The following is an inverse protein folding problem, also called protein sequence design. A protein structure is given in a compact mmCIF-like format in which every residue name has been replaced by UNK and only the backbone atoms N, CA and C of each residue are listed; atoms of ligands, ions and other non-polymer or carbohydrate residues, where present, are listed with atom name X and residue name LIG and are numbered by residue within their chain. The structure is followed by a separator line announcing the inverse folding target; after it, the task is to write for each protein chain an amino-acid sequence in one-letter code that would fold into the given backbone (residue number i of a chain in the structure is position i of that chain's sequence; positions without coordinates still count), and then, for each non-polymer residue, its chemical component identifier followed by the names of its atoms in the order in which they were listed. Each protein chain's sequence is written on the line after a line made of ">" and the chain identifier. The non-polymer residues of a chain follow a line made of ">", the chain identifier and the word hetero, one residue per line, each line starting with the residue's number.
data_IF_689805170533
#
_entry.id   IF_689805170533
#
_cell.length_a   1.000
_cell.length_b   1.000
_cell.length_c   1.000
_cell.angle_alpha   90.00
_cell.angle_beta   90.00
_cell.angle_gamma   90.00
#
_symmetry.space_group_name_H-M   'P 1'
#
loop_
_entity.id
_entity.type
_entity.pdbx_description
1 polymer ?
#
# COMPACT_ATOMS: atom_id res chain seq x y z
N UNK A 1 16.20 18.48 36.53
CA UNK A 1 15.78 16.99 36.43
C UNK A 1 14.39 17.10 36.06
N UNK A 2 14.46 17.11 34.40
CA UNK A 2 13.21 17.47 33.56
C UNK A 2 12.33 16.17 34.23
N UNK A 3 11.42 15.98 34.78
CA UNK A 3 10.49 14.99 35.20
C UNK A 3 9.99 13.97 33.75
N UNK A 4 10.57 12.56 34.33
CA UNK A 4 10.46 11.70 33.29
C UNK A 4 8.88 11.50 32.52
N UNK A 5 8.55 11.21 31.63
CA UNK A 5 7.08 10.94 30.74
C UNK A 5 7.01 9.23 31.49
N UNK A 6 5.74 9.79 31.96
CA UNK A 6 5.08 8.12 32.37
C UNK A 6 3.68 8.39 31.71
N UNK A 7 4.15 7.00 30.91
CA UNK A 7 2.85 6.26 30.03
C UNK A 7 0.97 6.58 30.94
N UNK A 8 1.41 6.42 32.21
CA UNK A 8 0.01 6.63 32.62
C UNK A 8 -0.72 8.21 32.31
N UNK A 9 0.08 9.20 32.14
CA UNK A 9 -0.08 10.83 32.03
C UNK A 9 -0.71 10.85 30.58
N UNK A 10 -0.44 9.81 29.83
CA UNK A 10 -1.51 9.87 28.59
C UNK A 10 -2.12 8.97 28.14
N UNK A 11 -2.79 8.00 28.85
CA UNK A 11 -3.68 7.22 28.65
C UNK A 11 -5.05 7.72 28.53
N UNK A 12 -5.37 7.87 27.39
CA UNK A 12 -6.75 8.16 26.95
C UNK A 12 -7.89 7.53 27.38
N UNK A 13 -9.20 7.63 28.05
CA UNK A 13 -10.13 6.88 28.44
C UNK A 13 -10.97 6.58 27.21
N UNK A 14 -11.06 7.46 25.96
CA UNK A 14 -11.27 7.21 25.00
C UNK A 14 -11.20 5.73 24.06
N UNK A 15 -12.18 4.85 23.54
CA UNK A 15 -11.19 3.25 23.07
C UNK A 15 -11.05 4.25 21.88
N UNK A 16 -10.57 3.73 20.61
CA UNK A 16 -10.62 3.02 19.25
C UNK A 16 -12.15 2.79 19.22
N UNK A 17 -11.86 3.68 17.85
CA UNK A 17 -13.33 3.47 17.05
C UNK A 17 -13.19 2.11 16.12
N UNK A 18 -14.37 1.77 16.22
CA UNK A 18 -14.48 -0.10 15.73
C UNK A 18 -13.54 0.03 13.87
N UNK A 19 -13.83 0.91 13.33
CA UNK A 19 -12.74 0.86 12.11
C UNK A 19 -11.98 1.27 12.52
N UNK A 20 -11.12 2.06 13.60
CA UNK A 20 -9.51 2.26 13.51
C UNK A 20 -9.27 0.67 14.28
N UNK A 21 -10.26 0.20 15.50
CA UNK A 21 -9.65 -0.99 16.10
C UNK A 21 -9.60 -2.02 14.72
N UNK A 22 -10.39 -2.50 13.62
CA UNK A 22 -10.58 -3.68 12.99
C UNK A 22 -8.98 -3.46 11.54
N UNK A 23 -9.23 -2.19 11.47
CA UNK A 23 -7.68 -1.31 11.05
C UNK A 23 -6.46 -1.89 11.25
N UNK A 24 -6.13 -1.57 12.30
CA UNK A 24 -5.13 -1.81 13.65
C UNK A 24 -5.19 -3.04 13.40
N UNK A 25 -5.74 -3.99 13.52
CA UNK A 25 -6.06 -5.50 13.62
C UNK A 25 -5.34 -6.54 12.43
N UNK A 26 -5.79 -5.78 11.75
CA UNK A 26 -5.75 -5.90 10.37
C UNK A 26 -3.72 -5.95 9.84
N UNK A 27 -3.47 -5.12 10.63
CA UNK A 27 -2.34 -4.49 10.56
C UNK A 27 -1.62 -5.19 11.37
N UNK A 28 -1.80 -5.24 12.54
CA UNK A 28 -0.91 -6.24 13.44
C UNK A 28 -1.04 -7.91 12.99
N UNK A 29 -1.85 -7.83 12.20
CA UNK A 29 -2.02 -9.85 11.58
C UNK A 29 -0.66 -9.85 10.33
N UNK A 30 -0.79 -8.15 9.88
CA UNK A 30 0.38 -8.02 8.86
C UNK A 30 1.80 -8.44 9.64
N UNK A 31 2.01 -7.87 10.49
CA UNK A 31 3.13 -7.64 11.42
C UNK A 31 3.49 -9.01 12.09
N UNK A 32 2.64 -9.84 12.56
CA UNK A 32 2.91 -11.29 13.15
C UNK A 32 3.15 -12.46 12.20
N UNK A 33 2.41 -12.08 10.76
CA UNK A 33 3.31 -12.59 9.14
C UNK A 33 4.23 -12.08 8.77
N UNK A 34 5.14 -11.21 8.96
CA UNK A 34 6.29 -10.65 8.21
C UNK A 34 7.00 -9.95 9.12
N UNK A 35 6.99 -9.81 10.29
CA UNK A 35 8.06 -9.60 11.48
C UNK A 35 8.35 -7.59 11.21
N UNK A 36 7.62 -7.42 10.17
CA UNK A 36 7.59 -5.68 10.06
C UNK A 36 6.22 -4.84 10.21
N UNK A 37 6.23 -3.75 10.81
CA UNK A 37 5.30 -3.24 10.43
C UNK A 37 4.81 -2.79 9.11
N UNK A 38 3.37 -1.91 8.97
CA UNK A 38 3.06 -1.17 7.97
C UNK A 38 3.83 0.25 8.14
N UNK A 39 4.09 0.67 7.29
CA UNK A 39 4.62 1.71 7.35
C UNK A 39 4.20 3.06 5.97
N UNK A 40 3.29 3.78 6.32
CA UNK A 40 2.37 4.70 5.78
C UNK A 40 2.44 6.30 5.62
N UNK A 41 2.81 7.15 4.65
CA UNK A 41 2.46 8.51 4.43
C UNK A 41 1.88 9.17 3.45
N UNK A 42 1.30 10.08 4.30
CA UNK A 42 0.10 11.13 3.81
C UNK A 42 0.58 11.30 2.54
N UNK A 43 0.07 11.56 1.37
CA UNK A 43 -0.10 12.17 -0.07
C UNK A 43 0.35 13.71 0.04
N UNK A 44 -0.12 14.26 1.50
CA UNK A 44 -0.19 15.73 0.78
C UNK A 44 1.43 16.52 1.57
N UNK A 45 2.17 14.80 2.45
CA UNK A 45 3.54 15.29 3.13
C UNK A 45 4.57 15.58 1.68
N UNK A 46 4.25 14.82 0.37
CA UNK A 46 5.12 14.71 -0.33
C UNK A 46 4.42 15.97 -1.43
N UNK A 47 3.36 16.43 -1.40
CA UNK A 47 2.78 17.47 -2.48
C UNK A 47 2.99 19.22 -1.55
N UNK A 48 3.62 19.65 -2.72
CA UNK A 48 4.90 20.63 -2.11
C UNK A 48 3.03 21.53 -2.24
N UNK A 49 2.35 21.70 -3.16
CA UNK A 49 1.48 22.66 -3.24
C UNK A 49 0.13 22.72 -1.82
N UNK A 50 0.48 21.73 -0.76
CA UNK A 50 -0.69 21.17 -0.11
C UNK A 50 0.03 21.69 1.45
N UNK A 51 -1.06 22.90 2.27
CA UNK A 51 -0.18 22.94 3.46
C UNK A 51 -0.27 21.71 4.60
N UNK A 52 1.00 21.32 5.20
CA UNK A 52 0.89 20.39 6.45
C UNK A 52 0.80 21.55 7.55
N UNK A 53 -0.75 21.34 7.98
CA UNK A 53 -0.99 22.27 9.41
C UNK A 53 -0.33 21.64 10.82
N UNK A 54 -0.55 20.35 10.59
CA UNK A 54 -0.31 19.07 12.18
C UNK A 54 0.50 18.04 11.52
N UNK A 55 1.57 18.23 11.90
CA UNK A 55 2.50 17.04 11.36
C UNK A 55 2.71 15.73 12.33
N UNK A 56 1.21 14.93 12.19
CA UNK A 56 0.62 13.87 13.22
C UNK A 56 1.72 12.64 12.81
N UNK A 57 1.73 11.89 14.03
CA UNK A 57 2.67 10.90 13.87
C UNK A 57 1.71 9.70 14.79
N UNK A 58 1.31 8.98 14.23
CA UNK A 58 0.36 7.76 14.98
C UNK A 58 1.29 6.32 14.70
N UNK A 59 1.51 5.98 16.37
CA UNK A 59 2.52 4.54 16.42
C UNK A 59 1.96 3.45 16.45
N UNK A 60 1.71 2.33 16.52
CA UNK A 60 0.89 1.48 17.12
C UNK A 60 1.35 0.14 17.73
N UNK A 61 2.04 -0.42 18.87
CA UNK A 61 3.03 -0.98 19.67
C UNK A 61 2.13 -2.03 19.74
N UNK A 62 2.67 -3.30 19.96
CA UNK A 62 2.63 -4.43 20.30
C UNK A 62 2.94 -5.10 21.50
N UNK A 63 2.28 -4.16 22.47
CA UNK A 63 2.53 -4.22 24.12
C UNK A 63 1.51 -3.83 24.64
N UNK A 64 1.69 -4.54 26.44
CA UNK A 64 0.98 -3.84 27.35
C UNK A 64 0.60 -2.85 27.60
N UNK A 65 -0.24 -1.32 28.10
CA UNK A 65 0.08 -0.50 28.67
C UNK A 65 0.73 -0.61 30.17
N UNK A 66 0.38 -1.64 30.73
CA UNK A 66 0.76 -1.46 32.30
C UNK A 66 2.34 -1.84 32.30
N UNK A 67 3.20 -2.80 31.49
CA UNK A 67 4.50 -2.83 31.03
C UNK A 67 5.34 -1.85 30.63
N UNK A 68 4.42 -0.95 29.37
CA UNK A 68 5.00 -0.01 28.68
C UNK A 68 5.75 1.11 29.18
N UNK A 69 7.13 1.37 28.87
CA UNK A 69 8.00 2.00 29.08
C UNK A 69 7.48 3.49 28.19
N UNK A 70 7.19 4.49 28.22
CA UNK A 70 7.00 5.58 27.43
C UNK A 70 8.35 6.21 26.88
N UNK A 71 8.81 6.41 27.89
CA UNK A 71 10.05 7.22 28.24
C UNK A 71 11.01 6.35 27.22
N UNK A 72 11.35 5.30 27.93
CA UNK A 72 12.71 4.26 26.74
C UNK A 72 12.09 4.06 25.42
N UNK A 73 11.23 3.16 24.95
CA UNK A 73 10.15 3.68 23.91
C UNK A 73 10.57 5.05 23.03
N UNK A 74 10.14 6.32 23.58
CA UNK A 74 10.51 7.26 23.26
C UNK A 74 12.04 7.62 22.55
N UNK A 75 12.88 7.49 23.47
CA UNK A 75 14.34 7.21 23.29
C UNK A 75 14.91 6.60 22.08
N UNK A 76 14.66 5.13 22.19
CA UNK A 76 15.21 4.16 20.83
C UNK A 76 14.11 4.69 19.54
N UNK A 77 13.24 4.66 20.16
CA UNK A 77 12.41 5.76 18.60
C UNK A 77 13.24 6.68 17.86
N UNK A 78 13.10 8.03 18.79
CA UNK A 78 13.66 9.11 18.29
C UNK A 78 15.39 8.92 17.70
N UNK A 79 16.46 7.96 18.25
CA UNK A 79 17.71 7.60 18.46
C UNK A 79 17.37 7.17 16.39
N UNK A 80 16.31 5.96 16.67
CA UNK A 80 16.66 5.34 15.00
C UNK A 80 15.88 6.22 14.02
N UNK A 81 15.03 7.34 14.39
CA UNK A 81 14.65 8.36 13.31
C UNK A 81 15.44 9.66 13.30
N UNK A 82 16.87 9.31 14.35
CA UNK A 82 17.41 11.15 14.31
C UNK A 82 16.41 11.90 14.44
N UNK A 83 15.80 11.79 15.19
CA UNK A 83 14.94 13.26 16.39
C UNK A 83 15.47 13.51 17.57
N UNK A 84 14.46 14.20 18.11
CA UNK A 84 15.60 14.83 19.57
C UNK A 84 14.35 14.64 20.30
N UNK A 85 13.93 13.42 21.42
CA UNK A 85 12.88 13.43 22.14
C UNK A 85 11.77 14.78 22.01
N UNK A 86 12.30 15.55 22.45
CA UNK A 86 11.78 17.08 22.93
C UNK A 86 10.51 17.73 21.09
N UNK A 87 10.98 17.06 20.32
CA UNK A 87 10.27 17.56 19.00
C UNK A 87 9.39 16.80 18.68
N UNK A 88 8.70 15.55 19.71
CA UNK A 88 8.14 14.66 19.37
C UNK A 88 6.60 14.94 20.89
N UNK A 89 5.38 15.54 20.67
CA UNK A 89 5.09 15.76 21.69
C UNK A 89 3.65 14.87 21.95
N UNK A 90 3.40 13.63 22.42
CA UNK A 90 2.81 12.35 23.11
C UNK A 90 0.93 13.19 23.12
N UNK A 91 -0.04 13.05 22.14
CA UNK A 91 -0.97 13.65 22.90
C UNK A 91 -1.55 12.62 23.67
N UNK A 92 -1.86 11.13 23.03
CA UNK A 92 -2.42 10.45 24.10
C UNK A 92 -2.20 8.91 23.56
N UNK A 93 -2.29 8.10 24.11
CA UNK A 93 -2.24 6.46 24.45
C UNK A 93 -3.41 5.61 23.90
N UNK A 94 -4.25 4.97 23.31
CA UNK A 94 -5.61 4.51 23.62
C UNK A 94 -4.91 2.75 24.05
N UNK A 95 -5.63 2.21 24.70
CA UNK A 95 -6.16 1.20 25.76
C UNK A 95 -6.21 -0.39 24.55
N UNK A 96 -5.37 -1.16 24.49
CA UNK A 96 -5.29 -2.34 23.69
C UNK A 96 -3.94 -2.38 23.59
N UNK A 97 -3.41 -2.75 22.10
CA UNK A 97 -2.56 -2.48 21.83
C UNK A 97 -2.07 -1.03 21.79
N UNK A 98 -0.72 -0.35 22.36
CA UNK A 98 -0.31 0.86 22.61
C UNK A 98 -0.41 1.31 21.16
N UNK A 99 -1.81 2.65 21.29
CA UNK A 99 -1.89 3.18 19.73
C UNK A 99 -1.48 4.57 20.52
N UNK A 100 -0.38 4.92 20.11
CA UNK A 100 0.00 6.59 20.55
C UNK A 100 0.09 7.30 19.13
N UNK A 101 -0.98 8.37 19.92
CA UNK A 101 -0.72 10.00 18.44
C UNK A 101 0.21 10.91 18.90
N UNK A 102 0.77 11.34 18.12
CA UNK A 102 1.89 12.02 18.44
C UNK A 102 2.07 13.23 17.80
N UNK A 103 2.88 14.58 17.77
CA UNK A 103 2.91 15.78 16.99
C UNK A 103 4.27 15.23 16.70
N UNK A 104 4.95 15.63 15.74
CA UNK A 104 6.24 15.71 15.42
C UNK A 104 6.81 17.24 14.81
N UNK A 105 7.75 17.81 15.42
CA UNK A 105 8.16 18.99 14.48
C UNK A 105 7.13 20.40 14.95
N UNK A 106 6.44 20.73 16.12
CA UNK A 106 5.70 21.20 16.61
C UNK A 106 5.69 22.61 16.25
N UNK A 107 6.89 22.61 16.81
CA UNK A 107 7.49 24.30 16.66
C UNK A 107 8.51 24.56 15.23
N UNK A 108 8.50 23.98 14.64
CA UNK A 108 8.79 23.86 12.79
C UNK A 108 7.40 24.56 12.08
N UNK A 109 8.22 25.21 11.42
CA UNK A 109 6.94 26.15 10.18
C UNK A 109 6.86 24.68 9.18
N UNK A 110 5.29 24.90 8.37
CA UNK A 110 4.78 24.04 7.71
C UNK A 110 5.87 23.45 6.13
N UNK A 111 6.88 24.18 5.93
CA UNK A 111 7.43 23.68 5.41
C UNK A 111 8.66 23.00 5.50
N UNK A 112 9.30 23.28 6.91
CA UNK A 112 10.31 22.43 7.49
C UNK A 112 9.78 20.82 8.53
N UNK A 113 8.42 21.15 8.53
CA UNK A 113 7.76 19.78 8.77
C UNK A 113 7.76 18.99 7.58
N UNK A 114 7.04 19.67 6.54
CA UNK A 114 7.49 18.59 5.28
C UNK A 114 8.62 17.64 4.89
N UNK A 115 10.21 18.48 4.94
CA UNK A 115 11.33 18.28 4.59
C UNK A 115 11.26 17.37 5.73
N UNK A 116 11.43 17.71 7.04
CA UNK A 116 11.65 16.47 8.31
C UNK A 116 10.90 15.33 7.79
N UNK A 117 9.86 15.57 7.94
CA UNK A 117 9.39 14.31 7.28
C UNK A 117 9.44 13.28 6.13
N UNK A 118 9.95 14.18 4.97
CA UNK A 118 10.38 13.43 4.04
C UNK A 118 11.95 12.83 4.11
N UNK A 119 12.43 13.42 5.25
CA UNK A 119 13.72 12.82 5.75
C UNK A 119 13.61 11.83 5.98
N UNK A 120 12.69 11.41 7.15
CA UNK A 120 12.73 10.23 7.86
C UNK A 120 11.70 9.41 6.99
N UNK A 121 10.82 9.47 5.98
CA UNK A 121 10.41 8.66 4.84
C UNK A 121 11.90 8.02 3.95
N UNK A 122 12.80 8.78 3.49
CA UNK A 122 14.33 8.08 3.11
C UNK A 122 14.93 7.22 3.98
N UNK A 123 14.73 7.25 5.47
CA UNK A 123 15.29 6.18 6.29
C UNK A 123 14.14 5.03 7.00
N UNK A 124 12.98 4.93 5.73
CA UNK A 124 12.50 3.67 5.97
C UNK A 124 12.64 2.29 4.88
N UNK A 125 13.72 2.40 5.27
CA UNK A 125 14.30 0.80 4.42
C UNK A 125 13.54 -0.53 4.67
N UNK A 126 14.12 -1.91 4.27
CA UNK A 126 13.71 -3.06 4.51
C UNK A 126 14.44 -3.38 6.12
N UNK A 127 15.77 -2.64 6.54
CA UNK A 127 16.38 -3.15 7.57
C UNK A 127 16.01 -2.71 8.80
N UNK A 128 15.22 -0.96 7.80
CA UNK A 128 14.87 -0.23 9.25
C UNK A 128 13.25 -0.62 9.91
N UNK A 129 12.26 -1.04 8.93
CA UNK A 129 10.85 -1.85 8.77
C UNK A 129 11.15 -2.99 9.74
N UNK A 130 12.63 -3.75 9.57
CA UNK A 130 12.94 -5.01 10.71
C UNK A 130 13.36 -4.35 11.95
N UNK A 131 13.93 -3.18 12.16
CA UNK A 131 14.24 -2.48 13.07
C UNK A 131 12.93 -2.16 14.14
N UNK A 132 12.04 -1.57 13.75
CA UNK A 132 11.08 -0.98 13.89
C UNK A 132 9.87 -2.07 14.67
N UNK A 133 10.28 -3.73 13.79
CA UNK A 133 9.22 -4.63 14.18
C UNK A 133 10.13 -5.64 15.53
N UNK A 134 11.12 -5.56 15.28
CA UNK A 134 11.86 -5.71 16.95
C UNK A 134 11.71 -5.12 18.05
N UNK A 135 11.37 -3.43 17.81
CA UNK A 135 10.59 -2.63 18.61
C UNK A 135 9.06 -3.25 19.23
N UNK A 136 8.85 -3.78 17.95
CA UNK A 136 6.88 -4.73 18.74
C UNK A 136 6.08 -3.29 17.54
N UNK A 137 6.38 -2.46 16.91
CA UNK A 137 5.69 -1.72 16.23
C UNK A 137 5.09 -2.18 15.01
N UNK A 138 3.96 -2.29 14.84
CA UNK A 138 3.01 -3.12 13.95
C UNK A 138 2.11 -2.12 12.86
N UNK A 139 2.24 -0.75 13.21
CA UNK A 139 1.78 0.42 11.83
C UNK A 139 2.40 1.45 12.88
N UNK A 140 2.73 2.47 11.51
CA UNK A 140 3.13 4.02 12.08
C UNK A 140 2.51 4.59 10.68
N UNK A 141 1.77 5.50 10.90
CA UNK A 141 1.45 6.84 9.65
C UNK A 141 2.51 7.94 10.08
N UNK A 142 2.82 8.46 9.00
CA UNK A 142 3.44 10.11 8.73
C UNK A 142 2.34 11.04 7.94
N UNK A 143 2.04 12.52 8.71
CA UNK A 143 0.57 12.93 8.07
C UNK A 143 -0.61 12.91 8.93
N UNK A 144 -1.40 13.76 8.47
CA UNK A 144 -2.88 14.61 9.17
C UNK A 144 -3.08 13.20 9.59
N UNK A 145 -3.82 13.57 10.48
CA UNK A 145 -5.03 12.70 11.20
C UNK A 145 -6.12 12.55 10.67
N UNK A 146 -6.37 13.48 10.15
CA UNK A 146 -7.87 13.58 8.98
C UNK A 146 -7.54 12.48 7.81
N UNK A 147 -6.35 12.78 7.65
CA UNK A 147 -5.89 11.70 6.33
C UNK A 147 -6.01 10.07 6.67
N UNK A 148 -5.11 10.09 7.67
CA UNK A 148 -5.20 8.58 8.06
C UNK A 148 -7.10 7.91 8.52
N UNK A 149 -8.02 8.91 9.02
CA UNK A 149 -9.14 8.98 9.30
C UNK A 149 -9.71 8.51 8.15
N UNK A 150 -9.92 9.44 7.37
CA UNK A 150 -9.89 9.31 5.47
C UNK A 150 -9.69 7.89 4.79
N UNK A 151 -8.31 7.58 4.76
CA UNK A 151 -7.94 6.47 4.40
C UNK A 151 -8.85 4.93 4.38
N UNK A 152 -8.81 4.60 6.23
CA UNK A 152 -9.33 3.82 7.36
C UNK A 152 -10.81 3.68 6.91
N UNK A 153 -11.55 4.95 6.62
CA UNK A 153 -13.00 4.79 6.48
C UNK A 153 -13.58 4.18 4.73
N UNK A 154 -12.07 4.56 4.02
CA UNK A 154 -12.59 4.01 2.45
C UNK A 154 -11.82 2.76 2.39
N UNK A 155 -10.98 1.87 3.50
CA UNK A 155 -10.59 0.84 3.46
C UNK A 155 -11.96 -0.01 3.76
N UNK A 156 -12.75 0.60 4.76
CA UNK A 156 -13.80 -0.02 5.47
C UNK A 156 -15.16 -0.64 4.70
N UNK A 157 -14.95 0.31 3.36
CA UNK A 157 -15.87 0.41 2.34
C UNK A 157 -15.32 -0.88 1.46
N UNK A 158 -14.33 -0.96 1.40
CA UNK A 158 -13.07 -2.20 -0.16
C UNK A 158 -13.35 -3.44 0.49
N UNK A 159 -14.87 -4.08 -0.16
CA UNK A 159 -15.54 -5.28 0.39
C UNK A 159 -15.21 -5.89 -1.03
N UNK A 160 -14.94 -7.39 -0.63
CA UNK A 160 -14.58 -8.39 -2.53
C UNK A 160 -16.19 -8.15 -2.76
N UNK A 161 -16.54 -8.29 -3.94
CA UNK A 161 -17.61 -8.17 -4.58
C UNK A 161 -17.73 -9.18 -5.46
N UNK A 162 -18.38 -10.23 -4.80
CA UNK A 162 -18.70 -11.71 -5.45
C UNK A 162 -19.13 -11.69 -7.03
N UNK A 163 -20.09 -10.84 -7.20
CA UNK A 163 -21.07 -10.35 -8.65
C UNK A 163 -20.12 -9.77 -9.30
N UNK A 164 -18.73 -9.56 -9.37
CA UNK A 164 -17.64 -9.32 -10.55
C UNK A 164 -16.54 -10.17 -10.58
N UNK A 165 -16.80 -11.11 -9.70
CA UNK A 165 -15.74 -12.16 -10.08
C UNK A 165 -15.73 -13.13 -11.09
N UNK A 166 -15.07 -13.50 -12.03
CA UNK A 166 -14.85 -13.96 -13.75
C UNK A 166 -13.56 -14.87 -13.67
N UNK A 167 -14.11 -16.22 -14.41
CA UNK A 167 -13.04 -17.02 -14.52
C UNK A 167 -12.90 -17.25 -15.93
N UNK A 168 -11.52 -16.56 -16.57
CA UNK A 168 -11.57 -16.45 -18.01
C UNK A 168 -10.77 -17.51 -18.63
N UNK A 169 -12.00 -18.46 -18.95
CA UNK A 169 -11.11 -19.61 -19.87
C UNK A 169 -12.55 -19.78 -20.85
N UNK A 170 -12.06 -20.40 -21.68
CA UNK A 170 -12.87 -21.04 -22.85
C UNK A 170 -14.27 -22.22 -22.45
N UNK A 171 -15.53 -21.59 -22.07
CA UNK A 171 -16.60 -22.24 -21.59
C UNK A 171 -17.26 -21.54 -20.35
N UNK A 172 -16.39 -20.30 -19.77
CA UNK A 172 -16.61 -19.40 -18.90
C UNK A 172 -16.37 -18.00 -19.91
N UNK A 173 -15.79 -16.83 -19.23
CA UNK A 173 -15.71 -15.56 -19.70
C UNK A 173 -14.44 -15.45 -20.67
N UNK A 174 -14.58 -15.47 -21.96
CA UNK A 174 -13.47 -15.11 -23.12
C UNK A 174 -14.07 -14.48 -24.24
N UNK A 175 -13.00 -13.62 -24.67
CA UNK A 175 -13.30 -13.36 -25.83
C UNK A 175 -11.88 -13.26 -26.64
N UNK A 176 -11.87 -12.78 -27.95
CA UNK A 176 -10.83 -12.97 -29.05
C UNK A 176 -10.09 -11.42 -28.94
N UNK A 177 -8.80 -11.03 -29.30
CA UNK A 177 -8.71 -9.39 -29.69
C UNK A 177 -9.21 -8.70 -28.12
N UNK A 178 -9.23 -7.63 -28.75
CA UNK A 178 -9.80 -6.04 -27.93
C UNK A 178 -11.09 -6.29 -27.90
N UNK A 179 -11.44 -5.60 -26.17
CA UNK A 179 -13.11 -6.26 -25.53
C UNK A 179 -13.65 -5.09 -26.26
N UNK A 180 -14.83 -5.39 -27.14
CA UNK A 180 -15.75 -3.99 -27.95
C UNK A 180 -17.02 -4.04 -27.25
N UNK A 181 -17.21 -3.37 -26.40
CA UNK A 181 -18.40 -3.52 -25.05
C UNK A 181 -18.51 -2.14 -25.46
N UNK A 182 -18.34 -1.07 -25.92
CA UNK A 182 -18.60 0.20 -26.19
C UNK A 182 -18.44 1.37 -24.59
N UNK A 183 -17.45 0.52 -24.01
CA UNK A 183 -17.09 1.14 -22.74
C UNK A 183 -16.10 1.79 -23.12
N UNK A 184 -16.11 3.11 -22.08
CA UNK A 184 -14.51 4.02 -22.86
C UNK A 184 -13.34 3.83 -21.61
N UNK A 185 -12.24 3.32 -22.08
CA UNK A 185 -10.79 2.22 -21.30
C UNK A 185 -9.93 3.60 -21.81
N UNK A 186 -9.94 4.99 -22.25
CA UNK A 186 -9.06 5.41 -22.07
C UNK A 186 -8.15 5.42 -23.81
N UNK A 187 -8.70 5.30 -24.68
CA UNK A 187 -8.12 4.91 -25.83
C UNK A 187 -7.16 3.61 -26.10
N UNK A 188 -7.39 2.88 -24.38
CA UNK A 188 -6.69 1.31 -24.93
C UNK A 188 -7.15 -0.14 -24.97
N UNK A 189 -6.47 -0.49 -25.41
CA UNK A 189 -7.07 -2.19 -25.41
C UNK A 189 -7.13 -2.99 -24.38
N UNK A 190 -8.35 -3.57 -24.50
CA UNK A 190 -8.56 -4.91 -23.14
C UNK A 190 -8.59 -5.75 -23.22
N UNK A 191 -7.90 -6.49 -23.32
CA UNK A 191 -7.72 -8.08 -23.86
C UNK A 191 -8.17 -9.05 -22.89
N UNK A 192 -8.57 -10.30 -23.15
CA UNK A 192 -9.29 -10.63 -21.95
C UNK A 192 -7.62 -11.74 -20.89
N UNK A 193 -7.67 -11.83 -20.50
CA UNK A 193 -6.84 -12.26 -19.10
C UNK A 193 -6.85 -14.22 -19.18
N UNK A 194 -6.77 -14.43 -20.19
CA UNK A 194 -7.58 -16.18 -20.65
C UNK A 194 -6.14 -17.21 -19.43
N UNK A 195 -6.92 -17.92 -18.51
CA UNK A 195 -6.16 -18.62 -17.65
C UNK A 195 -6.36 -17.58 -16.01
N UNK A 196 -6.59 -16.96 -15.93
CA UNK A 196 -6.77 -16.18 -14.52
C UNK A 196 -8.44 -16.04 -14.33
N UNK A 197 -8.78 -16.03 -13.04
CA UNK A 197 -9.47 -16.34 -12.30
C UNK A 197 -9.20 -14.37 -11.42
N UNK A 198 -10.58 -13.28 -12.01
CA UNK A 198 -10.76 -12.16 -10.84
C UNK A 198 -11.29 -12.06 -9.70
N UNK A 199 -10.88 -11.92 -8.79
CA UNK A 199 -11.22 -11.18 -7.29
C UNK A 199 -11.91 -9.87 -7.59
N UNK A 200 -12.85 -9.46 -7.72
CA UNK A 200 -13.18 -8.02 -7.86
C UNK A 200 -13.55 -7.61 -6.60
N UNK A 201 -13.13 -6.18 -5.79
CA UNK A 201 -13.54 -5.45 -4.96
C UNK A 201 -14.57 -4.55 -5.31
N UNK A 202 -15.38 -4.26 -4.41
CA UNK A 202 -16.22 -2.89 -4.46
C UNK A 202 -15.62 -1.94 -4.15
N UNK A 203 -15.45 -0.91 -5.04
CA UNK A 203 -14.96 0.31 -4.92
C UNK A 203 -16.23 1.09 -4.98
N UNK A 204 -17.22 1.68 -5.44
CA UNK A 204 -18.29 2.27 -5.22
C UNK A 204 -19.51 1.74 -5.96
N UNK A 205 -20.84 2.50 -6.18
CA UNK A 205 -21.75 2.06 -6.48
C UNK A 205 -22.13 2.65 -8.33
N UNK A 206 -21.44 3.68 -8.43
CA UNK A 206 -20.94 4.72 -9.65
C UNK A 206 -20.04 4.21 -10.33
N UNK A 207 -19.31 3.27 -10.10
CA UNK A 207 -17.86 2.82 -10.80
C UNK A 207 -17.54 3.34 -12.29
N UNK A 208 -18.59 2.84 -12.53
CA UNK A 208 -18.19 2.69 -14.86
C UNK A 208 -17.76 4.67 -14.87
N UNK A 209 -18.82 5.73 -14.11
CA UNK A 209 -19.01 6.70 -14.14
C UNK A 209 -17.81 7.58 -13.56
N UNK A 210 -17.19 6.89 -12.34
CA UNK A 210 -16.04 7.32 -11.88
C UNK A 210 -15.15 7.29 -12.27
N UNK A 211 -14.61 5.56 -13.51
CA UNK A 211 -13.77 5.60 -13.90
C UNK A 211 -13.82 5.78 -15.87
N UNK A 212 -14.78 6.26 -15.96
CA UNK A 212 -14.98 6.42 -16.97
C UNK A 212 -13.88 7.26 -17.87
N UNK A 213 -13.15 6.67 -18.95
CA UNK A 213 -11.74 6.66 -20.16
C UNK A 213 -10.57 6.34 -19.01
N UNK A 214 -10.47 5.70 -17.96
CA UNK A 214 -9.90 4.94 -17.59
C UNK A 214 -9.26 3.85 -17.86
N UNK A 215 -7.84 3.69 -18.40
CA UNK A 215 -7.03 2.66 -18.84
C UNK A 215 -7.22 0.99 -17.94
N UNK A 216 -7.01 -0.02 -18.40
CA UNK A 216 -6.86 -0.58 -17.46
C UNK A 216 -5.56 -1.49 -17.67
N UNK A 217 -5.36 -2.28 -16.81
CA UNK A 217 -3.53 -2.27 -16.52
C UNK A 217 -2.99 -3.33 -15.46
N UNK A 218 -1.55 -3.65 -15.07
CA UNK A 218 -1.74 -5.04 -14.47
C UNK A 218 -0.21 -4.56 -13.97
N UNK A 219 -0.36 -4.93 -12.28
CA UNK A 219 0.59 -4.98 -11.17
C UNK A 219 1.24 -6.09 -10.77
N UNK A 220 2.07 -6.70 -11.11
CA UNK A 220 2.66 -7.71 -10.95
C UNK A 220 3.77 -7.57 -9.12
N UNK A 221 3.63 -8.20 -8.20
CA UNK A 221 4.33 -8.29 -6.89
C UNK A 221 4.10 -9.52 -6.12
N UNK A 222 5.49 -9.30 -5.08
CA UNK A 222 5.51 -9.96 -4.62
C UNK A 222 4.32 -10.39 -3.36
N UNK A 223 4.13 -12.00 -2.76
CA UNK A 223 2.73 -11.81 -2.00
C UNK A 223 2.69 -11.22 -0.55
N UNK A 224 4.35 -11.01 -0.08
CA UNK A 224 4.56 -10.15 1.04
C UNK A 224 4.33 -8.45 1.14
N UNK A 225 4.32 -8.55 -0.43
CA UNK A 225 3.99 -6.71 -0.96
C UNK A 225 2.22 -6.64 -0.91
N UNK A 226 1.58 -7.69 -1.75
CA UNK A 226 0.45 -7.72 -2.29
C UNK A 226 -0.68 -7.18 -1.02
N UNK A 227 -0.94 -7.60 0.48
CA UNK A 227 -0.94 -7.23 1.63
C UNK A 227 -0.79 -5.64 1.79
N UNK A 228 0.46 -5.20 1.74
CA UNK A 228 0.85 -4.04 2.01
C UNK A 228 0.18 -3.06 0.76
N UNK A 229 0.16 -3.40 -0.26
CA UNK A 229 -0.49 -2.86 -1.52
C UNK A 229 -1.82 -2.28 -1.09
N UNK A 230 -2.62 -3.57 -0.49
CA UNK A 230 -3.92 -3.32 -0.20
C UNK A 230 -4.35 -2.52 1.29
N UNK A 231 -3.74 -2.51 1.92
CA UNK A 231 -3.25 -1.69 2.68
C UNK A 231 -2.81 -0.15 2.73
N UNK A 232 -1.83 0.02 1.89
CA UNK A 232 -1.45 1.70 1.84
C UNK A 232 -1.48 1.93 0.06
N UNK A 233 -1.73 1.38 -0.68
CA UNK A 233 -1.87 1.50 -1.60
C UNK A 233 -0.76 1.28 -2.28
N UNK A 234 -0.44 1.66 -4.13
CA UNK A 234 0.96 1.45 -4.79
C UNK A 234 1.64 2.55 -4.47
N UNK A 235 3.11 1.89 -4.38
CA UNK A 235 4.09 3.29 -4.43
C UNK A 235 4.84 3.02 -5.47
N UNK A 236 5.93 4.83 -5.87
CA UNK A 236 6.62 4.61 -7.23
C UNK A 236 8.06 3.70 -6.31
N UNK A 237 8.58 2.86 -7.38
CA UNK A 237 9.93 2.65 -7.38
C UNK A 237 10.64 3.53 -7.48
N UNK A 238 11.75 3.31 -6.06
CA UNK A 238 12.93 5.07 -6.25
C UNK A 238 14.13 4.55 -6.88
N UNK A 239 14.32 3.16 -7.75
CA UNK A 239 14.98 2.72 -8.67
C UNK A 239 14.90 2.00 -9.68
N UNK A 240 14.10 2.13 -10.64
CA UNK A 240 14.01 1.10 -12.34
C UNK A 240 14.89 1.35 -13.59
N UNK A 241 14.57 0.71 -14.01
CA UNK A 241 15.12 0.93 -15.72
C UNK A 241 14.49 2.13 -16.50
N UNK A 242 12.99 2.39 -16.28
CA UNK A 242 12.60 3.81 -16.87
C UNK A 242 12.62 4.85 -15.83
N UNK A 243 13.24 4.59 -14.71
CA UNK A 243 13.03 5.89 -13.91
C UNK A 243 12.11 5.80 -12.76
N UNK A 244 11.87 6.64 -11.70
CA UNK A 244 10.87 6.86 -10.79
C UNK A 244 9.19 6.51 -11.07
N UNK A 245 8.71 5.66 -10.80
CA UNK A 245 7.02 5.42 -10.85
C UNK A 245 6.75 3.94 -10.18
N UNK A 246 5.09 4.02 -10.63
CA UNK A 246 4.54 2.94 -10.66
C UNK A 246 4.77 1.86 -11.99
N UNK A 247 4.89 0.90 -11.84
CA UNK A 247 5.24 -0.17 -12.70
C UNK A 247 4.00 -0.73 -13.32
N UNK A 248 4.19 -0.28 -14.31
CA UNK A 248 2.32 -1.90 -14.98
C UNK A 248 2.39 -2.29 -16.32
N UNK A 249 1.29 -2.61 -16.67
CA UNK A 249 1.64 -3.10 -18.40
C UNK A 249 0.02 -3.52 -19.10
N UNK A 250 -0.41 -3.28 -19.62
CA UNK A 250 -1.69 -3.43 -20.24
C UNK A 250 -1.53 -5.47 -20.63
N UNK A 251 -0.56 -5.92 -20.66
CA UNK A 251 -0.14 -7.37 -20.59
C UNK A 251 -0.05 -7.54 -19.18
N UNK A 252 -1.22 -9.03 -19.01
CA UNK A 252 -1.07 -9.58 -17.38
C UNK A 252 -0.07 -10.47 -18.44
N UNK A 253 0.08 -10.68 -18.89
CA UNK A 253 1.23 -12.07 -19.80
C UNK A 253 2.81 -11.52 -19.30
N UNK A 254 2.54 -10.75 -19.47
CA UNK A 254 4.39 -9.85 -19.40
C UNK A 254 4.20 -9.70 -17.46
N UNK A 255 3.57 -9.13 -16.83
CA UNK A 255 3.18 -8.64 -15.59
C UNK A 255 3.08 -9.92 -14.56
N UNK A 256 2.66 -11.36 -15.47
CA UNK A 256 2.78 -12.23 -14.47
C UNK A 256 3.92 -13.35 -14.70
N UNK A 257 4.76 -12.77 -15.41
CA UNK A 257 6.30 -13.32 -15.35
C UNK A 257 6.85 -13.28 -13.48
N UNK A 258 7.70 -14.24 -13.64
CA UNK A 258 8.40 -14.52 -12.16
C UNK A 258 9.18 -13.48 -11.94
N UNK A 259 9.67 -12.77 -12.47
CA UNK A 259 10.62 -11.61 -12.19
C UNK A 259 9.51 -10.28 -11.73
N UNK A 260 8.04 -10.54 -12.02
CA UNK A 260 6.99 -9.42 -11.61
C UNK A 260 6.27 -9.71 -10.51
N UNK A 261 5.40 -10.48 -11.12
CA UNK A 261 4.74 -11.12 -10.18
C UNK A 261 5.09 -13.03 -9.21
N UNK A 262 4.86 -13.03 -7.81
CA UNK A 262 5.76 -14.12 -7.02
C UNK A 262 4.57 -15.35 -7.57
N UNK A 263 5.58 -16.10 -7.75
CA UNK A 263 4.88 -18.15 -7.52
C UNK A 263 4.82 -17.94 -6.29
N UNK A 264 3.91 -18.30 -5.49
CA UNK A 264 4.14 -19.24 -4.33
C UNK A 264 3.26 -20.15 -3.75
N UNK A 265 4.03 -21.49 -3.51
CA UNK A 265 3.87 -22.30 -3.51
C UNK A 265 2.70 -22.63 -1.79
N UNK A 266 2.10 -23.39 -1.85
CA UNK A 266 0.85 -23.30 -1.35
C UNK A 266 1.03 -24.31 -0.17
N UNK A 267 1.48 -24.27 1.32
CA UNK A 267 1.25 -25.09 2.22
C UNK A 267 0.22 -26.03 2.11
N UNK A 268 1.04 -27.26 2.16
CA UNK A 268 0.12 -28.59 2.01
C UNK A 268 -0.92 -28.72 3.25
N UNK A 269 -0.64 -28.35 4.29
CA UNK A 269 -1.58 -28.20 5.61
C UNK A 269 -3.19 -27.26 5.49
N UNK A 270 -2.76 -26.17 4.46
CA UNK A 270 -3.74 -24.98 3.72
C UNK A 270 -4.12 -25.66 2.44
N UNK A 271 -3.88 -26.51 1.40
CA UNK A 271 -4.41 -26.84 0.15
C UNK A 271 -5.88 -27.52 0.20
N UNK A 272 -6.32 -28.11 1.26
CA UNK A 272 -7.58 -29.13 1.25
C UNK A 272 -8.14 -27.75 1.41
N UNK A 273 -8.19 -26.61 2.18
CA UNK A 273 -9.03 -25.80 2.98
C UNK A 273 -8.91 -25.08 1.09
N UNK A 274 -8.33 -24.86 0.63
CA UNK A 274 -8.41 -23.46 -0.48
C UNK A 274 -8.44 -24.14 -1.56
N UNK A 275 -7.47 -24.94 -1.96
CA UNK A 275 -7.37 -25.87 -3.67
C UNK A 275 -7.09 -27.31 -3.75
N UNK A 276 -8.33 -27.66 -3.09
CA UNK A 276 -8.51 -29.12 -3.64
C UNK A 276 -7.01 -29.78 -4.96
N UNK A 277 -6.83 -29.16 -5.92
CA UNK A 277 -5.59 -29.61 -6.60
C UNK A 277 -4.84 -28.70 -6.71
N UNK A 278 -4.71 -27.03 -5.80
CA UNK A 278 -3.43 -26.01 -6.29
C UNK A 278 -2.53 -26.40 -5.66
N UNK A 279 -1.01 -26.94 -6.14
CA UNK A 279 -0.41 -26.25 -5.48
C UNK A 279 0.47 -24.95 -5.40
N UNK A 280 0.21 -24.05 -6.49
CA UNK A 280 0.86 -22.99 -6.34
C UNK A 280 -0.07 -21.87 -6.39
N UNK A 281 -0.46 -20.30 -6.11
CA UNK A 281 -0.94 -19.19 -6.15
C UNK A 281 0.25 -18.54 -7.01
N UNK A 282 -0.43 -17.35 -7.43
CA UNK A 282 -0.07 -16.19 -8.30
C UNK A 282 -1.25 -15.38 -8.08
N UNK A 283 -0.74 -14.07 -7.97
CA UNK A 283 -2.03 -12.92 -8.51
C UNK A 283 -0.97 -11.87 -8.70
N UNK A 284 -2.13 -11.01 -9.51
CA UNK A 284 -1.49 -9.61 -10.35
C UNK A 284 -3.03 -8.68 -9.81
N UNK A 285 -2.40 -7.10 -9.66
CA UNK A 285 -3.59 -6.49 -9.42
C UNK A 285 -3.90 -6.20 -10.97
N UNK A 286 -5.12 -5.97 -11.02
CA UNK A 286 -5.78 -5.26 -11.95
C UNK A 286 -6.09 -3.83 -11.34
N UNK A 287 -5.52 -2.54 -12.46
CA UNK A 287 -5.65 -1.54 -11.95
C UNK A 287 -6.35 -0.42 -12.90
N UNK A 288 -7.08 0.57 -12.46
CA UNK A 288 -7.44 1.78 -13.37
C UNK A 288 -6.35 2.91 -13.41
N UNK A 289 -6.51 2.92 -14.14
CA UNK A 289 -5.25 4.52 -14.60
C UNK A 289 -5.86 5.29 -14.95
N UNK A 290 -5.87 6.69 -15.08
CA UNK A 290 -6.04 7.61 -15.44
C UNK A 290 -5.11 8.00 -16.46
N UNK A 291 -5.51 8.24 -17.95
CA UNK A 291 -4.68 8.35 -19.28
C UNK A 291 -3.45 9.43 -18.74
N UNK A 292 -3.73 10.75 -18.14
CA UNK A 292 -2.84 11.45 -17.99
C UNK A 292 -1.53 11.51 -16.68
N UNK A 293 -2.05 10.41 -16.34
CA UNK A 293 -0.96 9.31 -15.35
C UNK A 293 0.50 8.74 -15.72
N UNK A 294 -0.09 8.55 -17.00
CA UNK A 294 0.76 7.90 -17.46
C UNK A 294 1.86 8.41 -18.11
N UNK A 295 3.19 8.57 -17.56
CA UNK A 295 4.40 9.65 -18.00
C UNK A 295 5.46 9.01 -19.08
N UNK A 296 5.37 7.48 -19.12
CA UNK A 296 6.18 6.86 -20.38
C UNK A 296 5.60 5.70 -20.39
N UNK A 297 5.51 5.12 -21.86
CA UNK A 297 5.49 3.64 -22.74
C UNK A 297 6.75 3.47 -23.05
N UNK A 298 7.28 2.12 -22.59
CA UNK A 298 8.74 2.18 -23.14
C UNK A 298 8.13 0.37 -23.56
N UNK A 299 9.39 -0.26 -23.82
CA UNK A 299 9.86 -1.43 -24.03
C UNK A 299 9.62 -2.60 -22.58
N UNK A 300 9.36 -3.60 -23.02
CA UNK A 300 9.83 -4.84 -22.03
C UNK A 300 10.94 -4.75 -21.49
N UNK A 301 11.24 -5.12 -20.17
CA UNK A 301 12.42 -5.16 -19.29
C UNK A 301 13.18 -6.73 -18.95
N UNK A 302 12.19 -7.60 -19.58
CA UNK A 302 12.60 -8.67 -19.09
C UNK A 302 13.59 -9.43 -19.95
N UNK A 303 14.04 -8.79 -20.96
CA UNK A 303 15.22 -8.89 -22.08
C UNK A 303 14.77 -10.42 -23.05
N UNK A 304 13.52 -9.87 -23.40
CA UNK A 304 12.91 -11.16 -24.47
C UNK A 304 13.29 -10.97 -26.07
N UNK A 305 14.20 -10.37 -25.90
CA UNK A 305 14.83 -10.05 -27.52
C UNK A 305 14.14 -9.82 -28.61
N UNK A 306 14.11 -10.71 -29.57
CA UNK A 306 12.58 -11.24 -30.64
C UNK A 306 11.77 -11.62 -29.85
N UNK A 307 11.72 -12.70 -28.83
CA UNK A 307 10.75 -13.45 -28.61
C UNK A 307 9.28 -12.03 -28.27
N UNK A 308 7.85 -12.68 -28.72
CA UNK A 308 7.33 -11.90 -28.59
C UNK A 308 6.27 -11.97 -27.07
N UNK A 309 6.17 -11.59 -26.29
CA UNK A 309 5.86 -11.84 -24.81
C UNK A 309 4.39 -11.63 -24.93
N UNK A 310 3.60 -11.12 -25.93
CA UNK A 310 2.06 -11.10 -25.47
C UNK A 310 2.11 -10.69 -27.07
N UNK A 311 1.12 -11.98 -27.71
CA UNK A 311 0.82 -11.31 -29.33
C UNK A 311 -0.14 -10.45 -28.83
N UNK A 312 -0.80 -9.66 -27.92
CA UNK A 312 -1.97 -8.87 -28.73
C UNK A 312 -0.93 -7.37 -28.07
N UNK A 313 0.03 -7.18 -27.62
CA UNK A 313 0.57 -6.03 -27.25
C UNK A 313 2.24 -6.68 -27.46
N UNK A 314 2.94 -5.59 -28.54
CA UNK A 314 4.11 -5.21 -28.92
C UNK A 314 5.09 -4.79 -27.70
N UNK A 315 6.40 -5.55 -27.64
CA UNK A 315 6.81 -5.60 -26.79
C UNK A 315 7.21 -4.23 -26.15
N UNK A 316 7.25 -3.30 -27.68
CA UNK A 316 8.18 -1.66 -27.44
C UNK A 316 7.22 -0.96 -26.83
N UNK A 317 5.93 -1.08 -26.15
CA UNK A 317 4.64 -0.09 -25.60
C UNK A 317 4.21 -1.16 -24.25
N UNK A 318 4.99 -2.25 -23.78
CA UNK A 318 4.49 -3.19 -22.75
C UNK A 318 4.49 -3.05 -21.95
N UNK A 319 5.54 -1.87 -21.50
CA UNK A 319 5.84 -1.39 -19.65
C UNK A 319 5.33 0.05 -19.70
N UNK A 320 4.51 0.11 -19.15
CA UNK A 320 4.08 2.11 -18.65
C UNK A 320 4.63 2.22 -17.32
N UNK A 321 4.83 3.29 -17.40
CA UNK A 321 5.25 4.31 -15.70
C UNK A 321 4.33 5.28 -15.51
N UNK A 322 3.79 5.03 -14.17
CA UNK A 322 2.89 5.86 -14.05
C UNK A 322 3.17 6.69 -12.74
N UNK A 323 2.69 7.88 -12.84
CA UNK A 323 3.29 9.23 -11.54
C UNK A 323 1.91 9.16 -11.23
N UNK A 324 1.80 8.81 -10.00
CA UNK A 324 1.00 9.11 -9.09
C UNK A 324 0.59 10.60 -8.75
N UNK A 325 1.23 11.49 -8.76
CA UNK A 325 1.60 13.04 -8.84
C UNK A 325 1.79 13.10 -7.22
N UNK A 326 2.36 11.95 -6.12
CA UNK A 326 2.30 12.13 -4.84
C UNK A 326 0.93 11.76 -4.32
N UNK A 327 -0.16 11.55 -5.04
CA UNK A 327 -1.59 10.96 -4.63
C UNK A 327 -1.25 9.69 -4.16
N UNK A 328 -2.08 9.48 -3.22
CA UNK A 328 -2.43 8.00 -2.91
C UNK A 328 -3.30 7.24 -3.84
N UNK A 329 -3.34 6.31 -4.85
CA UNK A 329 -3.99 5.89 -5.34
C UNK A 329 -4.62 5.20 -4.35
#
# INVERSE_FOLDING_TARGET
>A
VEAGLCTKDFISEQPLSPIEYAYYQECKEYYNLTGQPIISVASEVFDDSIELPTSSLKICIDEDHNHFDLQQFLTKFCDKINVLPKDIIIKQIQVGSIVCDAEIFHDCESSDKKISIKMICQLITDKFREEFGKMKIFFMFLGSSKTLSKQQKYRADIKINPQYNRIYARGHTYWRGALNDRRDRGNQPYYCPVGWKRCAFYVTDNFYEKFKGWCICYHGTKFACGLSILLSGLKPANKAVHGVGIYASPSITYTSHPRYAEVKRINSSSQSKFFKSGKYVQFVLECRVHPSNIIKIDKETLAAGNTTIDFNIENKIIEWVIDNQNKSI
#
